data_IF_956100165051
#
_entry.id   IF_956100165051
#
_cell.length_a   1.000
_cell.length_b   1.000
_cell.length_c   1.000
_cell.angle_alpha   90.00
_cell.angle_beta   90.00
_cell.angle_gamma   90.00
#
_symmetry.space_group_name_H-M   'P 1'
#
loop_
_entity.id
_entity.type
_entity.pdbx_description
1 polymer ?
#
# COMPACT_ATOMS: atom_id res chain seq x y z
N UNK A 1 -3.82 4.31 14.23
CA UNK A 1 -4.59 2.88 13.76
C UNK A 1 -5.51 2.47 14.59
N UNK A 2 -7.16 2.34 13.86
CA UNK A 2 -7.32 2.05 14.90
C UNK A 2 -8.18 0.27 15.42
N UNK A 3 -8.15 0.68 16.44
CA UNK A 3 -8.20 -0.90 16.95
C UNK A 3 -9.26 -1.99 16.29
N UNK A 4 -9.16 -3.55 16.88
CA UNK A 4 -10.48 -4.25 15.96
C UNK A 4 -11.43 -4.02 17.36
N UNK A 5 -11.82 -3.93 18.61
CA UNK A 5 -12.45 -3.77 18.84
C UNK A 5 -12.92 -2.36 18.98
N UNK A 6 -13.02 -0.98 18.08
CA UNK A 6 -13.12 -0.05 17.92
C UNK A 6 -14.28 -0.33 16.33
N UNK A 7 -13.34 -1.25 15.73
CA UNK A 7 -14.19 -1.16 14.38
C UNK A 7 -15.37 -2.21 14.72
N UNK A 8 -15.31 -3.42 15.89
CA UNK A 8 -16.45 -4.24 15.94
C UNK A 8 -17.81 -3.06 16.97
N UNK A 9 -17.24 -1.82 17.59
CA UNK A 9 -18.17 -0.98 17.93
C UNK A 9 -18.65 0.02 17.19
N UNK A 10 -18.58 0.19 15.98
CA UNK A 10 -18.67 0.62 14.94
C UNK A 10 -20.02 -0.14 14.19
N UNK A 11 -19.45 -0.96 14.15
CA UNK A 11 -20.61 -2.06 13.00
C UNK A 11 -21.97 -2.13 14.19
N UNK A 12 -21.83 -2.61 15.53
CA UNK A 12 -22.53 -2.92 16.24
C UNK A 12 -23.66 -1.62 16.24
N UNK A 13 -22.89 -0.51 16.91
CA UNK A 13 -23.89 0.84 16.91
C UNK A 13 -24.69 1.21 16.24
N UNK A 14 -24.16 1.04 14.35
CA UNK A 14 -25.12 0.94 13.28
C UNK A 14 -26.43 -0.19 12.93
N UNK A 15 -26.03 -1.46 13.02
CA UNK A 15 -26.65 -2.41 13.33
C UNK A 15 -27.71 -2.98 14.72
N UNK A 16 -26.96 -2.73 15.53
CA UNK A 16 -27.94 -3.14 16.86
C UNK A 16 -28.77 -2.10 17.18
N UNK A 17 -27.88 -0.88 17.85
CA UNK A 17 -28.44 0.30 17.89
C UNK A 17 -28.96 1.36 16.84
N UNK A 18 -29.09 1.16 15.75
CA UNK A 18 -29.52 1.88 14.72
C UNK A 18 -28.94 3.84 14.43
N UNK A 19 -27.57 3.71 15.07
CA UNK A 19 -27.37 4.85 15.61
C UNK A 19 -26.49 6.02 13.80
N UNK A 20 -26.92 6.44 13.82
CA UNK A 20 -26.64 7.70 12.32
C UNK A 20 -24.59 7.30 11.81
N UNK A 21 -24.15 7.57 11.37
CA UNK A 21 -22.76 7.52 10.89
C UNK A 21 -21.98 9.07 11.98
N UNK A 22 -23.10 10.03 12.09
CA UNK A 22 -22.71 11.19 12.57
C UNK A 22 -22.91 10.78 14.06
N UNK A 23 -23.59 10.20 14.43
CA UNK A 23 -23.38 9.87 16.06
C UNK A 23 -22.22 8.84 15.98
N UNK A 24 -22.30 7.92 15.36
CA UNK A 24 -21.40 7.17 15.73
C UNK A 24 -19.73 7.76 15.90
N UNK A 25 -19.52 8.76 15.18
CA UNK A 25 -18.16 9.91 15.21
C UNK A 25 -17.99 10.71 15.90
N UNK A 26 -18.95 11.32 16.56
CA UNK A 26 -18.84 12.10 17.39
C UNK A 26 -18.48 11.50 18.59
N UNK A 27 -19.37 10.20 19.27
CA UNK A 27 -18.86 9.45 20.10
C UNK A 27 -17.74 8.93 20.09
N UNK A 28 -17.82 8.33 19.38
CA UNK A 28 -16.39 7.12 19.58
C UNK A 28 -15.46 7.98 19.14
N UNK A 29 -15.16 9.43 18.49
CA UNK A 29 -14.38 10.65 18.56
C UNK A 29 -13.14 10.06 17.23
N UNK A 30 -13.78 9.37 16.45
CA UNK A 30 -13.74 9.10 14.58
C UNK A 30 -13.95 9.58 13.82
N UNK A 31 -12.88 9.83 12.94
CA UNK A 31 -13.53 10.63 11.31
C UNK A 31 -14.46 9.76 10.76
N UNK A 32 -15.49 10.66 10.66
CA UNK A 32 -16.78 10.15 9.74
C UNK A 32 -16.45 9.47 8.40
N UNK A 33 -15.35 9.74 7.79
CA UNK A 33 -14.93 8.97 6.51
C UNK A 33 -14.80 7.36 6.93
N UNK A 34 -13.83 7.43 7.81
CA UNK A 34 -13.51 6.01 8.54
C UNK A 34 -14.55 4.92 8.89
N UNK A 35 -15.42 6.16 9.68
CA UNK A 35 -16.89 5.69 10.28
C UNK A 35 -17.38 4.62 8.75
N UNK A 36 -17.30 5.20 8.13
CA UNK A 36 -18.54 5.41 6.34
C UNK A 36 -17.36 3.43 6.01
N UNK A 37 -16.22 4.33 5.45
CA UNK A 37 -15.74 3.33 4.87
C UNK A 37 -15.81 1.86 5.56
N UNK A 38 -15.86 1.44 6.83
CA UNK A 38 -15.94 0.41 7.87
C UNK A 38 -17.56 -0.40 7.65
N UNK A 39 -18.85 0.64 7.21
CA UNK A 39 -19.71 0.06 7.27
C UNK A 39 -20.02 -0.09 6.22
N UNK A 40 -19.47 0.49 5.23
CA UNK A 40 -19.76 0.28 3.75
C UNK A 40 -18.83 -1.37 3.14
N UNK A 41 -17.90 -1.38 3.85
CA UNK A 41 -16.64 -3.00 3.79
C UNK A 41 -17.64 -4.09 4.19
N UNK A 42 -18.40 -3.42 5.51
CA UNK A 42 -19.20 -4.63 5.97
C UNK A 42 -20.72 -4.68 5.54
N UNK A 43 -21.52 -4.03 4.43
CA UNK A 43 -22.37 -3.78 3.87
C UNK A 43 -22.06 -4.98 2.42
N UNK A 44 -20.84 -4.46 2.00
CA UNK A 44 -20.50 -5.40 0.36
C UNK A 44 -19.98 -6.72 0.98
N UNK A 45 -19.64 -6.81 2.33
CA UNK A 45 -19.39 -8.35 2.88
C UNK A 45 -20.81 -9.05 2.94
N UNK A 46 -21.40 -8.05 3.12
CA UNK A 46 -23.34 -9.09 3.67
C UNK A 46 -23.59 -9.01 2.18
N UNK A 47 -23.27 -8.44 1.36
CA UNK A 47 -23.80 -7.95 -0.35
C UNK A 47 -23.70 -9.43 -0.80
N UNK A 48 -22.33 -9.30 -0.77
CA UNK A 48 -21.60 -10.76 -1.26
C UNK A 48 -22.02 -12.14 -1.56
N UNK A 49 -22.42 -12.09 0.34
CA UNK A 49 -23.25 -13.14 1.23
C UNK A 49 -24.61 -13.38 0.80
N UNK A 50 -25.55 -12.51 0.23
CA UNK A 50 -26.73 -12.84 0.00
C UNK A 50 -26.65 -14.03 -1.49
N UNK A 51 -25.67 -14.57 -1.86
CA UNK A 51 -25.31 -15.60 -2.95
C UNK A 51 -25.02 -16.58 -2.88
N UNK A 52 -24.98 -16.73 -1.53
CA UNK A 52 -24.00 -18.27 -0.77
C UNK A 52 -24.78 -18.54 0.72
N UNK A 53 -24.91 -19.99 0.45
CA UNK A 53 -25.49 -20.57 1.75
C UNK A 53 -25.03 -20.66 3.12
N UNK A 54 -23.60 -20.10 3.46
CA UNK A 54 -22.84 -19.93 4.44
C UNK A 54 -22.62 -18.52 5.04
N UNK A 55 -24.03 -17.79 5.10
CA UNK A 55 -24.27 -16.79 5.45
C UNK A 55 -23.41 -15.94 6.75
N UNK A 56 -23.50 -17.03 7.82
CA UNK A 56 -23.22 -16.63 8.99
C UNK A 56 -22.04 -16.51 9.17
N UNK A 57 -20.70 -17.90 8.73
CA UNK A 57 -19.24 -17.89 9.37
C UNK A 57 -18.77 -16.65 8.33
N UNK A 58 -18.92 -15.90 6.82
CA UNK A 58 -18.18 -14.53 6.62
C UNK A 58 -18.51 -13.70 7.15
N UNK A 59 -19.42 -13.32 7.71
CA UNK A 59 -19.85 -12.42 8.63
C UNK A 59 -19.22 -12.31 9.55
N UNK A 60 -18.95 -13.18 10.43
CA UNK A 60 -18.10 -13.50 11.43
C UNK A 60 -16.99 -13.18 11.20
N UNK A 61 -16.14 -13.49 10.15
CA UNK A 61 -14.59 -13.31 9.17
C UNK A 61 -14.50 -12.26 9.58
N UNK A 62 -15.28 -11.11 8.83
CA UNK A 62 -15.34 -9.46 8.52
C UNK A 62 -15.12 -9.02 9.77
N UNK A 63 -15.95 -9.42 10.83
CA UNK A 63 -16.16 -8.83 12.27
C UNK A 63 -14.57 -8.92 12.84
N UNK A 64 -14.23 -9.93 12.78
CA UNK A 64 -13.31 -10.57 13.44
C UNK A 64 -11.68 -9.98 12.69
N UNK A 65 -11.66 -10.02 11.60
CA UNK A 65 -10.25 -9.41 10.41
C UNK A 65 -10.36 -7.80 11.33
N UNK A 66 -8.64 -7.85 11.56
CA UNK A 66 -8.24 -6.58 12.07
C UNK A 66 -8.09 -5.64 11.01
N UNK A 67 -8.16 -4.46 11.22
CA UNK A 67 -8.73 -3.19 10.70
C UNK A 67 -6.84 -2.84 10.14
N UNK A 68 -6.82 -3.49 8.62
CA UNK A 68 -5.75 -3.31 7.93
C UNK A 68 -5.49 -1.56 7.22
N UNK A 69 -4.10 -0.87 7.33
CA UNK A 69 -4.33 -0.15 6.72
C UNK A 69 -3.94 -0.09 4.98
N UNK A 70 -4.57 0.26 4.10
CA UNK A 70 -4.34 -0.20 2.52
C UNK A 70 -3.26 1.03 2.18
N UNK A 71 -2.04 0.46 1.89
CA UNK A 71 -1.36 1.19 1.34
C UNK A 71 -0.82 0.34 -0.52
N UNK A 72 -1.44 -0.23 -1.01
CA UNK A 72 -1.45 -0.42 -1.82
C UNK A 72 -1.43 0.29 -3.27
N UNK A 73 -2.81 1.41 -2.39
CA UNK A 73 -2.81 2.92 -3.93
C UNK A 73 -1.48 3.59 -4.23
N UNK A 74 -0.29 3.42 -3.62
CA UNK A 74 0.86 4.08 -3.24
C UNK A 74 1.55 3.41 -3.83
N UNK A 75 1.63 4.26 -5.17
CA UNK A 75 2.87 3.96 -5.88
C UNK A 75 4.14 5.15 -6.07
N UNK A 76 5.25 4.64 -6.39
CA UNK A 76 6.14 5.81 -6.78
C UNK A 76 6.23 6.50 -7.98
N UNK A 77 5.45 7.13 -7.53
CA UNK A 77 5.10 8.14 -9.38
C UNK A 77 6.36 8.88 -9.45
N UNK A 78 7.05 9.19 -8.92
CA UNK A 78 8.70 9.58 -9.74
C UNK A 78 9.54 8.37 -10.27
N UNK A 79 9.21 7.06 -10.16
CA UNK A 79 10.06 6.21 -10.80
C UNK A 79 9.48 5.74 -11.28
N UNK A 80 9.36 6.53 -12.90
CA UNK A 80 8.93 5.41 -14.34
C UNK A 80 9.76 4.03 -15.04
N UNK A 81 8.59 3.69 -15.68
CA UNK A 81 9.67 2.21 -16.27
C UNK A 81 10.52 2.89 -17.00
N UNK A 82 10.74 3.78 -17.89
CA UNK A 82 12.19 4.22 -18.60
C UNK A 82 13.22 4.45 -17.63
N UNK A 83 12.49 4.79 -16.23
CA UNK A 83 14.35 5.13 -14.96
C UNK A 83 14.43 3.46 -15.02
N UNK A 84 13.55 2.64 -14.70
CA UNK A 84 13.80 1.40 -14.38
C UNK A 84 14.54 0.76 -15.40
N UNK A 85 14.16 0.74 -16.53
CA UNK A 85 15.05 0.13 -17.73
C UNK A 85 16.57 0.54 -17.87
N UNK A 86 16.71 2.15 -17.55
CA UNK A 86 17.76 2.47 -17.42
C UNK A 86 18.60 2.06 -16.58
N UNK A 87 18.43 1.75 -15.40
CA UNK A 87 18.78 1.31 -13.87
C UNK A 87 19.59 -0.63 -14.42
N UNK A 88 18.72 -0.85 -15.41
CA UNK A 88 18.58 -2.48 -15.18
C UNK A 88 19.96 -2.60 -16.33
N UNK A 89 19.85 -1.42 -17.18
CA UNK A 89 21.11 -1.42 -18.09
C UNK A 89 22.27 -0.98 -17.86
N UNK A 90 22.31 -0.09 -16.76
CA UNK A 90 23.45 0.22 -16.33
C UNK A 90 24.03 -0.97 -15.02
N UNK A 91 23.26 -1.75 -14.78
CA UNK A 91 23.66 -2.88 -13.53
C UNK A 91 23.95 -3.46 -14.26
N UNK A 92 23.39 -4.66 -15.95
CA UNK A 92 24.08 -5.18 -16.63
C UNK A 92 25.25 -5.10 -17.29
N UNK A 93 25.28 -3.38 -17.16
CA UNK A 93 26.87 -3.21 -18.28
C UNK A 93 28.19 -3.24 -16.76
N UNK A 94 27.41 -2.78 -15.41
CA UNK A 94 28.63 -3.53 -14.27
C UNK A 94 28.59 -4.80 -13.75
N UNK A 95 28.04 -5.70 -14.32
CA UNK A 95 27.48 -7.12 -14.65
C UNK A 95 29.17 -7.62 -15.75
N UNK A 96 29.31 -6.96 -16.76
CA UNK A 96 30.23 -6.86 -17.47
C UNK A 96 31.50 -6.96 -17.00
N UNK A 97 31.32 -5.83 -16.51
CA UNK A 97 32.67 -5.12 -15.74
C UNK A 97 33.39 -5.88 -14.68
N UNK A 98 32.45 -6.57 -13.98
CA UNK A 98 33.05 -7.37 -13.32
C UNK A 98 33.40 -8.40 -13.26
N UNK A 99 33.05 -9.36 -14.77
CA UNK A 99 33.02 -10.55 -14.82
C UNK A 99 34.41 -10.42 -16.14
N UNK A 100 34.76 -8.88 -16.53
CA UNK A 100 36.01 -8.76 -17.11
C UNK A 100 37.29 -8.15 -15.94
N UNK A 101 36.87 -8.26 -14.72
CA UNK A 101 38.02 -7.92 -13.52
C UNK A 101 38.05 -6.64 -13.50
N UNK A 102 36.99 -5.89 -13.96
CA UNK A 102 37.38 -4.36 -14.08
C UNK A 102 36.34 -3.57 -12.70
N UNK A 103 36.97 -3.86 -11.49
CA UNK A 103 35.83 -3.57 -10.40
C UNK A 103 35.89 -2.61 -9.99
N UNK A 104 36.90 -1.35 -10.69
CA UNK A 104 37.23 -0.15 -10.22
C UNK A 104 36.31 0.85 -10.94
N UNK A 105 35.97 0.24 -11.88
CA UNK A 105 35.08 0.84 -13.30
C UNK A 105 33.36 0.74 -13.15
N UNK A 106 32.92 -0.20 -11.73
CA UNK A 106 31.90 -0.16 -11.47
C UNK A 106 31.08 0.84 -11.28
N UNK A 107 30.15 1.29 -11.34
CA UNK A 107 28.89 2.32 -11.36
C UNK A 107 28.61 2.15 -9.64
N UNK A 108 28.35 2.71 -8.85
CA UNK A 108 27.93 2.92 -7.40
C UNK A 108 26.74 3.55 -7.61
N UNK A 109 26.07 3.23 -6.97
CA UNK A 109 24.37 3.80 -6.89
C UNK A 109 24.11 5.66 -6.52
N UNK A 110 25.22 6.26 -6.07
CA UNK A 110 25.48 7.51 -6.07
C UNK A 110 25.51 7.94 -7.64
N UNK A 111 26.83 7.19 -8.61
CA UNK A 111 27.10 7.30 -9.74
C UNK A 111 25.84 7.16 -10.96
N UNK A 112 24.98 6.06 -10.13
CA UNK A 112 23.96 5.83 -11.31
C UNK A 112 22.83 6.92 -10.94
N UNK A 113 22.82 7.45 -10.03
CA UNK A 113 21.76 8.90 -9.14
C UNK A 113 22.24 10.10 -10.70
N UNK A 114 23.38 10.34 -10.54
CA UNK A 114 24.16 11.03 -10.88
C UNK A 114 23.92 11.53 -12.79
N UNK A 115 24.29 9.78 -13.04
CA UNK A 115 23.84 9.36 -14.36
C UNK A 115 21.69 10.02 -14.98
N UNK A 116 21.66 9.99 -13.75
CA UNK A 116 19.77 9.61 -14.03
C UNK A 116 19.84 11.11 -14.08
N UNK A 117 20.06 11.93 -13.54
CA UNK A 117 20.28 13.13 -13.05
C UNK A 117 20.51 14.15 -14.26
N UNK A 118 21.61 13.65 -15.02
CA UNK A 118 22.57 14.05 -16.18
C UNK A 118 21.61 14.10 -17.39
N UNK A 119 20.74 13.37 -17.32
CA UNK A 119 19.82 12.72 -18.35
C UNK A 119 18.40 13.70 -17.97
N UNK A 120 18.28 13.95 -17.12
CA UNK A 120 17.19 15.23 -17.17
C UNK A 120 15.83 14.25 -15.68
N UNK A 121 15.89 13.20 -15.38
CA UNK A 121 14.87 13.22 -14.44
C UNK A 121 15.23 13.75 -13.09
N UNK A 122 13.92 13.51 -12.20
CA UNK A 122 14.16 14.55 -11.09
C UNK A 122 13.49 13.44 -9.89
N UNK A 123 14.78 12.36 -10.22
CA UNK A 123 14.63 10.92 -8.47
C UNK A 123 15.21 11.58 -7.68
N UNK A 124 14.91 11.28 -6.50
CA UNK A 124 15.85 10.73 -5.32
C UNK A 124 16.48 9.39 -5.09
N UNK A 125 17.63 9.61 -4.38
CA UNK A 125 18.45 8.54 -3.79
C UNK A 125 17.58 7.52 -3.55
N UNK A 126 16.58 7.88 -2.44
CA UNK A 126 15.93 6.46 -1.92
C UNK A 126 14.92 5.67 -3.40
N UNK A 127 14.74 6.75 -3.94
CA UNK A 127 13.66 5.83 -5.02
C UNK A 127 14.53 4.78 -6.01
N UNK A 128 15.59 5.14 -5.55
CA UNK A 128 16.84 3.91 -6.03
C UNK A 128 16.90 2.87 -5.41
N UNK A 129 17.18 3.14 -4.09
CA UNK A 129 17.18 2.43 -3.06
C UNK A 129 16.36 1.61 -3.33
N UNK A 130 15.36 1.91 -3.35
CA UNK A 130 13.79 0.64 -3.01
C UNK A 130 13.23 0.28 -4.23
N UNK A 131 14.37 0.49 -5.50
CA UNK A 131 14.18 -0.30 -6.58
C UNK A 131 14.49 -1.82 -6.52
N UNK A 132 13.85 -2.71 -6.73
CA UNK A 132 13.91 -4.25 -6.30
C UNK A 132 14.98 -4.69 -6.90
N UNK A 133 15.19 -4.59 -8.38
CA UNK A 133 16.52 -4.40 -9.47
C UNK A 133 17.99 -4.38 -8.10
N UNK A 134 18.01 -4.05 -6.98
CA UNK A 134 18.93 -3.80 -6.13
C UNK A 134 18.58 -4.68 -4.54
N UNK A 135 17.76 -5.54 -4.64
CA UNK A 135 17.80 -6.13 -3.16
C UNK A 135 18.50 -7.56 -3.50
#
# INVERSE_FOLDING_TARGET
>A
MIGMSTKQKIILRRYRDGDSERKISRELKINRETVRRYLSEYEKARQKLSNSEKEDEVLIEELVKVPKYDSSNRDNQKFTDEISQEVDRLLQINAEKRSRGLHKQVMKKIDILDHLHDLGYDIGYTSILQCEAWQ
#
